data_IF_482129625437
#
_entry.id   IF_482129625437
#
_cell.length_a   1.000
_cell.length_b   1.000
_cell.length_c   1.000
_cell.angle_alpha   90.00
_cell.angle_beta   90.00
_cell.angle_gamma   90.00
#
_symmetry.space_group_name_H-M   'P 1'
#
loop_
_entity.id
_entity.type
_entity.pdbx_description
1 polymer ?
#
# COMPACT_ATOMS: atom_id res chain seq x y z
N UNK A 1 33.80 -8.38 15.82
CA UNK A 1 33.38 -9.49 16.75
C UNK A 1 32.11 -9.42 17.33
N UNK A 2 32.15 -8.03 18.27
CA UNK A 2 30.49 -7.59 18.44
C UNK A 2 29.19 -7.29 17.22
N UNK A 3 29.62 -6.26 16.08
CA UNK A 3 29.06 -5.94 15.38
C UNK A 3 28.37 -7.31 14.35
N UNK A 4 28.88 -8.51 14.30
CA UNK A 4 29.06 -9.39 13.46
C UNK A 4 27.91 -10.56 14.28
N UNK A 5 28.27 -10.27 15.61
CA UNK A 5 26.83 -11.36 16.82
C UNK A 5 26.08 -10.24 16.38
N UNK A 6 25.36 -8.82 16.78
CA UNK A 6 24.43 -7.96 16.87
C UNK A 6 23.70 -8.27 15.35
N UNK A 7 24.26 -7.89 14.33
CA UNK A 7 24.11 -8.25 12.53
C UNK A 7 22.79 -9.76 12.42
N UNK A 8 23.77 -10.85 13.31
CA UNK A 8 23.75 -12.05 13.30
C UNK A 8 22.17 -12.42 14.00
N UNK A 9 22.15 -11.43 15.28
CA UNK A 9 20.83 -11.54 16.22
C UNK A 9 19.38 -10.88 15.38
N UNK A 10 19.72 -9.72 14.56
CA UNK A 10 18.64 -9.04 13.94
C UNK A 10 18.34 -9.75 12.75
N UNK A 11 19.13 -10.55 11.94
CA UNK A 11 18.79 -11.23 11.11
C UNK A 11 18.09 -12.37 11.25
N UNK A 12 18.62 -13.37 12.58
CA UNK A 12 17.60 -14.36 13.25
C UNK A 12 15.95 -13.98 13.72
N UNK A 13 16.09 -12.50 14.19
CA UNK A 13 14.94 -12.46 14.69
C UNK A 13 14.13 -11.81 13.39
N UNK A 14 14.49 -11.43 12.38
CA UNK A 14 13.90 -11.16 11.49
C UNK A 14 13.23 -12.01 10.27
N UNK A 15 14.05 -13.24 10.12
CA UNK A 15 13.70 -14.93 9.61
C UNK A 15 12.30 -14.74 10.47
N UNK A 16 12.65 -15.51 11.45
CA UNK A 16 11.68 -15.92 12.45
C UNK A 16 10.31 -15.12 12.50
N UNK A 17 10.59 -13.68 12.51
CA UNK A 17 9.26 -12.86 12.83
C UNK A 17 8.63 -13.26 10.77
N UNK A 18 8.91 -13.14 9.75
CA UNK A 18 8.40 -13.66 8.62
C UNK A 18 7.85 -14.98 8.97
N UNK A 19 8.59 -16.22 9.03
CA UNK A 19 8.37 -17.30 9.50
C UNK A 19 6.73 -17.32 10.23
N UNK A 20 6.65 -16.67 11.71
CA UNK A 20 5.76 -16.40 12.59
C UNK A 20 4.66 -16.06 11.75
N UNK A 21 5.22 -14.63 11.13
CA UNK A 21 3.54 -14.09 10.24
C UNK A 21 3.08 -14.80 9.55
N UNK A 22 4.05 -15.67 8.52
CA UNK A 22 3.09 -16.19 7.25
C UNK A 22 2.24 -17.56 7.99
N UNK A 23 2.86 -18.00 9.26
CA UNK A 23 1.98 -19.44 9.61
C UNK A 23 0.51 -18.44 10.44
N UNK A 24 0.94 -17.26 10.82
CA UNK A 24 -0.36 -16.62 11.40
C UNK A 24 -1.22 -16.64 10.17
N UNK A 25 -0.82 -15.84 9.39
CA UNK A 25 -1.88 -16.10 8.46
C UNK A 25 -2.61 -16.85 7.38
N UNK A 26 -1.44 -17.83 7.42
CA UNK A 26 -2.46 -19.45 6.89
C UNK A 26 -3.85 -19.83 8.30
N UNK A 27 -3.02 -20.16 9.15
CA UNK A 27 -4.13 -20.10 10.22
C UNK A 27 -5.49 -19.40 10.41
N UNK A 28 -4.74 -18.01 10.27
CA UNK A 28 -6.43 -17.07 10.15
C UNK A 28 -7.27 -17.32 8.79
N UNK A 29 -6.88 -17.99 7.94
CA UNK A 29 -7.35 -18.06 6.44
C UNK A 29 -8.13 -19.68 6.37
N UNK A 30 -7.68 -20.69 7.07
CA UNK A 30 -8.43 -21.36 7.60
C UNK A 30 -8.71 -21.79 8.42
N UNK A 31 -8.83 -20.82 9.58
CA UNK A 31 -10.04 -20.66 10.44
C UNK A 31 -11.00 -19.67 9.84
N UNK A 32 -11.16 -18.72 8.62
CA UNK A 32 -12.07 -17.91 7.89
C UNK A 32 -13.09 -18.71 6.65
N UNK A 33 -12.55 -20.17 6.43
CA UNK A 33 -12.60 -21.02 5.82
C UNK A 33 -14.04 -21.73 6.62
N UNK A 34 -13.42 -22.39 7.94
CA UNK A 34 -13.76 -23.26 8.66
C UNK A 34 -15.02 -22.71 9.26
N UNK A 35 -15.31 -21.37 9.60
CA UNK A 35 -16.06 -20.44 10.04
C UNK A 35 -17.58 -20.09 9.48
N UNK A 36 -17.04 -19.50 8.49
CA UNK A 36 -17.75 -18.10 7.29
C UNK A 36 -17.77 -19.47 6.54
N UNK A 37 -17.37 -20.80 5.93
CA UNK A 37 -17.30 -21.46 5.03
C UNK A 37 -16.97 -20.81 3.18
N UNK A 38 -16.74 -20.98 2.53
CA UNK A 38 -16.66 -21.18 1.32
C UNK A 38 -16.92 -20.11 0.42
N UNK A 39 -17.83 -19.95 1.10
CA UNK A 39 -18.37 -18.35 0.29
C UNK A 39 -17.63 -16.94 1.00
N UNK A 40 -17.31 -17.01 2.18
CA UNK A 40 -16.76 -16.22 2.55
C UNK A 40 -14.60 -16.01 1.76
N UNK A 41 -14.00 -17.46 1.21
CA UNK A 41 -12.71 -17.38 0.83
C UNK A 41 -13.09 -16.55 -0.70
N UNK A 42 -13.09 -15.01 -0.80
CA UNK A 42 -12.58 -13.92 -1.49
C UNK A 42 -11.31 -14.17 -1.40
N UNK A 43 -10.93 -12.67 -2.64
CA UNK A 43 -9.81 -12.93 -3.39
C UNK A 43 -9.21 -12.42 -2.20
N UNK A 44 -9.32 -10.92 -1.68
CA UNK A 44 -8.24 -10.86 -0.48
C UNK A 44 -8.05 -11.86 0.45
N UNK A 45 -9.53 -12.52 1.26
CA UNK A 45 -9.46 -13.71 1.80
C UNK A 45 -7.48 -14.76 1.46
N UNK A 46 -8.03 -15.08 0.15
CA UNK A 46 -7.02 -16.13 -0.24
C UNK A 46 -5.86 -15.82 -0.57
N UNK A 47 -5.61 -14.43 -0.98
CA UNK A 47 -4.26 -13.45 -1.17
C UNK A 47 -3.50 -13.24 0.24
N UNK A 48 -4.14 -13.64 1.63
CA UNK A 48 -3.26 -13.38 3.06
C UNK A 48 -2.29 -14.02 2.99
N UNK A 49 -2.03 -15.28 2.59
CA UNK A 49 -1.04 -15.86 2.79
C UNK A 49 0.34 -16.12 1.55
N UNK A 50 0.21 -14.71 0.74
CA UNK A 50 1.24 -14.81 -0.61
C UNK A 50 1.65 -13.77 0.25
N UNK A 51 1.24 -12.79 1.39
CA UNK A 51 1.26 -11.37 1.80
C UNK A 51 2.95 -10.92 1.68
N UNK A 52 3.28 -12.39 2.28
CA UNK A 52 5.04 -12.39 2.99
C UNK A 52 6.12 -12.42 1.91
N UNK A 53 5.39 -12.85 0.65
CA UNK A 53 6.30 -13.01 -0.60
C UNK A 53 6.18 -11.39 -1.07
N UNK A 54 5.21 -10.51 -1.49
CA UNK A 54 5.21 -9.24 -1.62
C UNK A 54 5.96 -8.66 -0.60
N UNK A 55 6.33 -9.04 0.88
CA UNK A 55 7.20 -7.56 1.60
C UNK A 55 8.53 -7.76 0.99
N UNK A 56 8.55 -9.30 0.79
CA UNK A 56 10.32 -10.03 0.53
C UNK A 56 10.50 -8.69 -0.86
N UNK A 57 9.90 -8.96 -1.69
CA UNK A 57 10.39 -8.60 -3.25
C UNK A 57 10.05 -7.12 -3.08
N UNK A 58 8.78 -6.29 -2.74
CA UNK A 58 8.64 -5.45 -2.80
C UNK A 58 8.85 -4.23 -1.63
N UNK A 59 9.11 -4.92 -0.58
CA UNK A 59 9.54 -3.73 0.93
C UNK A 59 7.91 -3.97 1.74
N UNK A 60 7.91 -3.11 2.47
CA UNK A 60 6.67 -3.00 3.46
C UNK A 60 5.36 -2.76 2.50
N UNK A 61 4.46 -3.53 3.08
CA UNK A 61 3.30 -3.04 2.65
C UNK A 61 2.89 -1.25 2.44
N UNK A 62 2.45 -0.46 3.56
CA UNK A 62 2.50 0.31 3.69
C UNK A 62 3.27 1.66 2.53
N UNK A 63 4.37 0.88 2.42
CA UNK A 63 4.90 1.58 1.04
C UNK A 63 4.32 1.74 -0.51
N UNK A 64 3.66 0.18 -0.38
CA UNK A 64 2.94 0.00 -1.32
C UNK A 64 1.90 -0.02 -1.81
N UNK A 65 0.90 0.69 -0.75
CA UNK A 65 -0.28 1.18 -0.52
C UNK A 65 -0.94 2.26 -1.87
N UNK A 66 -2.30 2.02 -2.36
CA UNK A 66 -2.55 2.56 -3.23
C UNK A 66 -3.41 4.16 -2.92
N UNK A 67 -3.32 4.02 -1.42
CA UNK A 67 -3.33 5.17 -0.10
C UNK A 67 -3.76 6.80 -1.02
N UNK A 68 -2.24 7.13 -1.58
CA UNK A 68 -1.51 8.24 -1.81
C UNK A 68 -1.97 8.58 -3.28
N UNK A 69 -2.66 7.13 -4.09
CA UNK A 69 -3.27 7.97 -5.16
C UNK A 69 -4.55 7.63 -5.15
N UNK A 70 -5.37 7.27 -3.60
CA UNK A 70 -7.29 7.95 -3.75
C UNK A 70 -7.13 8.97 -2.99
N UNK A 71 -6.22 9.34 -2.43
CA UNK A 71 -6.29 11.13 -2.26
C UNK A 71 -6.37 12.16 -3.42
N UNK A 72 -5.46 11.42 -4.14
CA UNK A 72 -5.14 12.45 -5.72
C UNK A 72 -6.26 12.23 -6.23
N UNK A 73 -7.36 11.05 -6.35
CA UNK A 73 -8.68 11.17 -7.08
C UNK A 73 -9.68 11.96 -6.64
N UNK A 74 -9.74 12.14 -5.02
CA UNK A 74 -10.34 13.27 -4.20
C UNK A 74 -9.67 14.55 -5.19
N UNK A 75 -8.36 15.15 -4.94
CA UNK A 75 -8.07 16.00 -5.81
C UNK A 75 -8.50 16.40 -6.82
N UNK A 76 -8.75 15.40 -8.09
CA UNK A 76 -8.98 15.72 -9.45
C UNK A 76 -10.36 16.03 -9.14
N UNK A 77 -11.28 15.15 -8.81
CA UNK A 77 -12.41 15.23 -8.68
C UNK A 77 -13.07 16.78 -8.44
N UNK A 78 -13.02 17.41 -7.44
CA UNK A 78 -12.83 18.43 -6.96
C UNK A 78 -12.00 19.94 -8.42
N UNK A 79 -11.46 19.60 -9.29
CA UNK A 79 -11.66 19.91 -10.31
C UNK A 79 -12.58 19.92 -11.12
N UNK A 80 -13.56 19.26 -10.99
CA UNK A 80 -15.05 19.34 -11.95
C UNK A 80 -15.74 20.35 -11.78
N UNK A 81 -16.15 21.20 -12.12
CA UNK A 81 -17.22 21.94 -11.91
C UNK A 81 -18.06 21.50 -13.25
N UNK A 82 -17.97 21.43 -14.49
CA UNK A 82 -19.03 21.04 -15.09
C UNK A 82 -18.94 20.08 -16.12
N UNK A 83 -20.20 19.08 -16.25
CA UNK A 83 -19.84 17.95 -17.02
C UNK A 83 -19.26 17.51 -18.28
N UNK A 84 -18.98 19.57 -19.20
CA UNK A 84 -18.50 19.67 -20.46
C UNK A 84 -16.81 19.82 -20.09
N UNK A 85 -16.57 18.61 -20.92
CA UNK A 85 -14.68 19.44 -20.78
C UNK A 85 -13.72 18.87 -19.70
N UNK A 86 -14.70 18.31 -19.20
CA UNK A 86 -13.92 17.56 -17.83
C UNK A 86 -12.18 17.45 -17.89
N UNK A 87 -11.39 16.64 -19.18
CA UNK A 87 -9.76 16.68 -18.85
C UNK A 87 -9.50 18.49 -19.31
N UNK A 88 -10.25 19.25 -20.14
CA UNK A 88 -9.56 20.85 -20.36
C UNK A 88 -9.44 21.05 -18.46
N UNK A 89 -10.76 21.05 -18.09
CA UNK A 89 -11.04 21.80 -16.49
C UNK A 89 -9.55 21.31 -15.53
N UNK A 90 -9.35 19.92 -15.45
CA UNK A 90 -8.36 18.96 -14.57
C UNK A 90 -7.43 19.43 -15.43
N UNK A 91 -6.95 19.28 -16.10
CA UNK A 91 -5.70 20.28 -16.77
C UNK A 91 -5.21 21.92 -16.57
N UNK A 92 -6.30 22.23 -17.01
CA UNK A 92 -5.81 23.88 -16.83
C UNK A 92 -5.58 24.27 -15.21
N UNK A 93 -6.69 23.86 -14.04
CA UNK A 93 -6.13 23.95 -12.23
C UNK A 93 -4.83 23.14 -12.53
N UNK A 94 -4.72 22.28 -12.56
CA UNK A 94 -3.59 21.58 -12.02
C UNK A 94 -2.17 22.45 -12.46
N UNK A 95 -1.95 22.89 -13.80
CA UNK A 95 -0.93 23.52 -14.23
C UNK A 95 -0.90 24.77 -13.70
N UNK A 96 -2.17 25.40 -13.44
CA UNK A 96 -2.06 26.83 -12.84
C UNK A 96 -2.01 26.69 -11.22
N UNK A 97 -2.00 25.81 -10.59
CA UNK A 97 -1.84 25.23 -9.23
C UNK A 97 0.06 25.31 -9.26
N UNK A 98 0.72 24.53 -10.09
CA UNK A 98 1.95 24.09 -10.26
C UNK A 98 2.49 25.19 -10.53
N UNK A 99 2.00 26.07 -11.95
CA UNK A 99 2.70 27.33 -12.37
C UNK A 99 2.71 28.04 -11.10
N UNK A 100 1.79 28.45 -9.97
CA UNK A 100 1.73 29.03 -8.84
C UNK A 100 2.34 28.60 -7.74
N UNK A 101 2.67 27.91 -7.12
CA UNK A 101 3.89 26.52 -6.23
C UNK A 101 5.36 27.05 -6.84
N UNK A 102 5.25 27.29 -8.00
CA UNK A 102 7.14 27.23 -8.51
C UNK A 102 6.94 28.69 -8.31
N UNK A 103 6.55 30.13 -8.89
CA UNK A 103 6.98 31.60 -8.38
C UNK A 103 6.64 31.46 -6.64
N UNK A 104 5.85 31.03 -5.71
CA UNK A 104 6.08 31.36 -4.47
C UNK A 104 7.33 30.69 -3.39
N UNK A 105 8.18 28.95 -4.51
CA UNK A 105 8.66 28.51 -4.23
C UNK A 105 10.66 29.21 -4.66
N UNK A 106 10.55 30.36 -5.70
CA UNK A 106 11.45 31.17 -5.56
C UNK A 106 12.18 32.21 -5.03
N UNK A 107 11.15 32.21 -3.78
CA UNK A 107 11.83 33.27 -2.91
C UNK A 107 12.62 33.08 -1.53
#
# INVERSE_FOLDING_TARGET
MVLTCVALSAAVKRILFHYLSESLLESFVCSCKSLNGPSFMTFNVNRLPHVGNSVRSLGPLWAQSGFVFEGGNGIIVRQVSAAKGIPQQVTKRIVMFQQLCRLFDSD
#
